data_IF_059691549225
#
_entry.id   IF_059691549225
#
_cell.length_a   1.000
_cell.length_b   1.000
_cell.length_c   1.000
_cell.angle_alpha   90.00
_cell.angle_beta   90.00
_cell.angle_gamma   90.00
#
_symmetry.space_group_name_H-M   'P 1'
#
loop_
_entity.id
_entity.type
_entity.pdbx_description
1 polymer ?
#
# COMPACT_ATOMS: atom_id res chain seq x y z
N UNK A 1 -0.88 13.43 -19.38
CA UNK A 1 -2.18 12.54 -19.23
C UNK A 1 -1.99 11.51 -20.40
N UNK A 2 -3.05 9.78 -19.94
CA UNK A 2 -2.50 9.06 -21.14
C UNK A 2 -3.69 8.87 -21.77
N UNK A 3 -4.24 7.97 -22.68
CA UNK A 3 -5.55 8.13 -23.56
C UNK A 3 -6.87 7.94 -22.74
N UNK A 4 -6.52 6.51 -21.84
CA UNK A 4 -7.64 6.53 -20.84
C UNK A 4 -7.79 7.31 -19.64
N UNK A 5 -6.90 7.54 -19.22
CA UNK A 5 -7.38 8.81 -17.86
C UNK A 5 -7.98 10.04 -18.42
N UNK A 6 -7.75 10.46 -19.90
CA UNK A 6 -8.31 11.35 -20.67
C UNK A 6 -9.85 11.29 -21.08
N UNK A 7 -10.17 9.63 -21.15
CA UNK A 7 -11.32 9.36 -21.63
C UNK A 7 -12.26 9.45 -20.14
N UNK A 8 -11.18 9.30 -18.98
CA UNK A 8 -12.09 8.72 -17.70
C UNK A 8 -12.74 10.55 -17.37
N UNK A 9 -11.46 11.62 -17.30
CA UNK A 9 -11.94 12.72 -17.10
C UNK A 9 -13.49 13.39 -17.94
N UNK A 10 -13.22 12.35 -19.55
CA UNK A 10 -14.15 13.44 -20.40
C UNK A 10 -15.62 12.45 -19.91
N UNK A 11 -15.70 11.63 -19.48
CA UNK A 11 -16.95 11.00 -18.78
C UNK A 11 -17.38 11.68 -17.65
N UNK A 12 -16.31 11.66 -16.48
CA UNK A 12 -16.81 12.29 -15.67
C UNK A 12 -17.46 13.90 -15.45
N UNK A 13 -16.75 14.66 -16.58
CA UNK A 13 -17.19 15.80 -16.94
C UNK A 13 -18.93 16.06 -17.66
N UNK A 14 -19.34 15.22 -17.82
CA UNK A 14 -20.84 14.87 -18.26
C UNK A 14 -21.71 14.87 -17.00
N UNK A 15 -21.01 14.10 -15.37
CA UNK A 15 -22.08 14.42 -14.47
C UNK A 15 -22.47 15.88 -14.47
N UNK A 16 -23.34 16.05 -13.37
CA UNK A 16 -23.72 17.13 -12.51
C UNK A 16 -22.51 17.24 -11.42
N UNK A 17 -22.25 18.80 -11.55
CA UNK A 17 -21.38 19.52 -10.45
C UNK A 17 -21.06 18.53 -9.08
N UNK A 18 -22.22 18.15 -8.44
CA UNK A 18 -22.54 17.29 -7.18
C UNK A 18 -21.95 15.93 -7.63
N UNK A 19 -22.18 15.11 -8.12
CA UNK A 19 -21.34 13.98 -8.82
C UNK A 19 -19.69 14.22 -9.28
N UNK A 20 -19.87 15.43 -9.65
CA UNK A 20 -17.99 15.80 -9.69
C UNK A 20 -17.45 15.46 -8.95
N UNK A 21 -18.60 16.69 -7.96
CA UNK A 21 -16.92 16.71 -6.66
C UNK A 21 -17.73 15.69 -5.62
N UNK A 22 -18.44 14.77 -6.14
CA UNK A 22 -18.50 13.49 -4.86
C UNK A 22 -17.32 12.16 -5.77
N UNK A 23 -17.17 12.05 -6.82
CA UNK A 23 -16.41 11.09 -7.60
C UNK A 23 -15.21 12.19 -7.56
N UNK A 24 -14.88 13.51 -7.42
CA UNK A 24 -13.63 13.73 -7.23
C UNK A 24 -12.91 13.42 -6.13
N UNK A 25 -13.99 13.73 -4.84
CA UNK A 25 -13.23 13.06 -3.73
C UNK A 25 -12.94 11.91 -3.32
N UNK A 26 -13.45 10.69 -3.96
CA UNK A 26 -13.09 9.59 -3.64
C UNK A 26 -12.27 9.38 -4.24
N UNK A 27 -11.94 9.56 -5.34
CA UNK A 27 -10.78 9.36 -6.11
C UNK A 27 -9.36 9.83 -5.36
N UNK A 28 -9.78 11.00 -5.06
CA UNK A 28 -8.72 11.70 -4.26
C UNK A 28 -8.24 10.67 -3.28
N UNK A 29 -9.03 10.41 -2.14
CA UNK A 29 -9.22 9.36 -1.33
C UNK A 29 -8.26 8.18 -1.07
N UNK A 30 -8.99 7.59 -2.89
CA UNK A 30 -7.86 6.25 -2.78
C UNK A 30 -6.48 6.74 -3.21
N UNK A 31 -6.14 7.79 -4.09
CA UNK A 31 -4.75 8.21 -4.21
C UNK A 31 -3.58 8.11 -2.99
N UNK A 32 -4.47 9.16 -2.20
CA UNK A 32 -4.10 9.21 -0.70
C UNK A 32 -4.11 7.71 0.21
N UNK A 33 -4.53 7.10 -0.08
CA UNK A 33 -4.53 5.64 0.82
C UNK A 33 -3.58 4.56 0.03
N UNK A 34 -3.54 4.86 -1.28
CA UNK A 34 -2.05 4.41 -1.80
C UNK A 34 -0.83 4.50 -1.88
N UNK A 35 -0.40 6.19 -1.29
CA UNK A 35 0.45 6.80 -1.23
C UNK A 35 1.13 6.62 0.10
N UNK A 36 0.11 6.38 1.11
CA UNK A 36 0.08 5.82 2.86
C UNK A 36 0.61 4.93 2.97
N UNK A 37 0.13 3.55 1.75
CA UNK A 37 0.81 1.98 1.69
C UNK A 37 2.18 2.22 1.20
N UNK A 38 1.99 2.63 0.30
CA UNK A 38 3.45 2.66 -0.30
C UNK A 38 4.78 3.27 0.82
N UNK A 39 4.05 4.99 1.15
CA UNK A 39 5.41 4.79 2.13
C UNK A 39 5.83 3.75 3.61
N UNK A 40 4.46 3.58 3.87
CA UNK A 40 4.73 2.70 5.04
C UNK A 40 5.28 0.98 4.63
N UNK A 41 5.23 0.78 3.30
CA UNK A 41 6.05 -0.73 2.70
C UNK A 41 7.37 0.31 3.08
N UNK A 42 7.73 1.11 1.90
CA UNK A 42 8.90 1.51 1.82
C UNK A 42 9.78 1.85 2.94
N UNK A 43 8.98 2.14 3.99
CA UNK A 43 9.86 2.06 5.60
C UNK A 43 9.72 0.58 6.48
N UNK A 44 9.36 -0.71 5.88
CA UNK A 44 9.02 -1.67 6.46
C UNK A 44 10.20 -2.85 6.19
N UNK A 45 10.93 -2.67 5.21
CA UNK A 45 11.92 -3.35 4.80
C UNK A 45 13.04 -3.76 5.74
N UNK A 46 13.65 -2.72 6.82
CA UNK A 46 14.18 -3.10 7.72
C UNK A 46 14.15 -3.88 8.81
N UNK A 47 12.32 -3.58 9.29
CA UNK A 47 11.63 -4.10 10.07
C UNK A 47 11.18 -5.71 9.88
N UNK A 48 11.13 -6.05 8.51
CA UNK A 48 11.23 -7.19 8.30
C UNK A 48 12.31 -7.80 7.89
N UNK A 49 13.11 -7.26 7.98
CA UNK A 49 14.51 -8.02 7.80
C UNK A 49 14.84 -8.50 9.01
N UNK A 50 14.57 -7.66 10.32
CA UNK A 50 15.08 -7.77 11.70
C UNK A 50 13.81 -8.95 12.43
N UNK A 51 12.80 -9.25 11.94
CA UNK A 51 11.77 -10.14 12.05
C UNK A 51 12.30 -11.37 11.47
N UNK A 52 12.63 -11.29 10.46
CA UNK A 52 13.62 -12.75 9.66
C UNK A 52 14.78 -13.34 10.19
N UNK A 53 15.54 -12.47 10.68
CA UNK A 53 16.38 -12.84 11.60
C UNK A 53 16.37 -13.42 13.36
N UNK A 54 15.54 -12.35 13.94
CA UNK A 54 14.75 -13.17 14.80
C UNK A 54 14.01 -14.53 14.74
N UNK A 55 13.12 -15.09 14.06
CA UNK A 55 13.03 -16.19 13.73
C UNK A 55 13.97 -17.12 13.40
N UNK A 56 14.79 -16.66 12.76
CA UNK A 56 16.27 -17.92 12.37
C UNK A 56 16.64 -17.89 13.70
N UNK A 57 17.03 -17.29 14.22
CA UNK A 57 17.33 -17.51 15.61
C UNK A 57 16.97 -17.83 16.60
N UNK A 58 15.83 -18.20 16.33
CA UNK A 58 14.86 -18.55 17.45
C UNK A 58 14.44 -20.19 16.69
N UNK A 59 14.68 -20.52 15.90
CA UNK A 59 14.48 -22.02 14.96
C UNK A 59 16.18 -22.30 15.15
N UNK A 60 17.31 -21.98 15.51
CA UNK A 60 18.08 -22.56 15.67
C UNK A 60 18.73 -22.74 17.11
N UNK A 61 17.84 -21.95 17.66
CA UNK A 61 18.25 -22.38 19.51
C UNK A 61 17.16 -23.49 19.90
N UNK A 62 15.89 -23.58 19.11
CA UNK A 62 15.70 -24.93 19.37
C UNK A 62 15.84 -26.28 19.16
N UNK A 63 16.78 -26.31 17.90
CA UNK A 63 17.88 -27.54 17.76
C UNK A 63 19.10 -27.73 18.50
N UNK A 64 19.13 -26.65 19.84
CA UNK A 64 20.18 -27.05 20.29
C UNK A 64 20.35 -28.81 21.10
N UNK A 65 21.52 -29.15 20.51
CA UNK A 65 21.29 -30.86 20.62
C UNK A 65 21.56 -30.63 22.22
N UNK A 66 21.89 -30.10 23.16
CA UNK A 66 22.44 -29.93 24.50
C UNK A 66 20.78 -29.74 25.00
N UNK A 67 19.74 -29.18 24.29
CA UNK A 67 18.74 -28.90 24.96
C UNK A 67 17.34 -30.20 25.10
N UNK A 68 17.82 -31.20 24.16
CA UNK A 68 16.89 -32.03 23.74
C UNK A 68 17.42 -33.33 24.84
#
# INVERSE_FOLDING_TARGET
>A
MTKLLVRAFAEAAKLSPSEQDLLAGRLLAELAAEDDFDRAIAGSADRLAGMAADALNDELQDLDPDKL
#
